data_IF_541992533967
#
_entry.id   IF_541992533967
#
_cell.length_a   1.000
_cell.length_b   1.000
_cell.length_c   1.000
_cell.angle_alpha   90.00
_cell.angle_beta   90.00
_cell.angle_gamma   90.00
#
_symmetry.space_group_name_H-M   'P 1'
#
loop_
_entity.id
_entity.type
_entity.pdbx_description
1 polymer ?
#
# COMPACT_ATOMS: atom_id res chain seq x y z
N UNK A 1 9.72 -17.44 14.06
CA UNK A 1 10.67 -16.65 13.30
C UNK A 1 10.27 -17.32 11.63
N UNK A 2 9.61 -16.15 10.83
CA UNK A 2 9.66 -16.62 9.20
C UNK A 2 10.57 -15.86 8.66
N UNK A 3 10.88 -16.66 7.54
CA UNK A 3 11.81 -16.88 6.19
C UNK A 3 11.23 -16.74 5.21
N UNK A 4 11.91 -15.63 4.39
CA UNK A 4 11.49 -15.86 2.91
C UNK A 4 13.15 -15.60 2.03
N UNK A 5 13.12 -16.89 0.89
CA UNK A 5 14.40 -16.88 -0.11
C UNK A 5 14.46 -15.80 -0.84
N UNK A 6 13.84 -14.72 -0.76
CA UNK A 6 13.88 -13.58 -1.50
C UNK A 6 12.84 -12.69 -1.42
N UNK A 7 12.93 -11.31 -1.98
CA UNK A 7 12.25 -10.31 -1.72
C UNK A 7 10.85 -10.13 -2.71
N UNK A 8 11.18 -11.10 -4.08
CA UNK A 8 10.18 -11.77 -4.95
C UNK A 8 9.00 -12.51 -3.83
N UNK A 9 9.53 -13.45 -2.87
CA UNK A 9 8.56 -13.90 -2.51
C UNK A 9 7.39 -13.05 -1.50
N UNK A 10 7.33 -12.18 -1.74
CA UNK A 10 6.73 -10.66 -0.91
C UNK A 10 6.10 -9.98 -1.33
N UNK A 11 7.03 -9.72 -2.61
CA UNK A 11 6.68 -8.46 -3.72
C UNK A 11 6.44 -8.55 -4.93
N UNK A 12 6.45 -10.17 -5.37
CA UNK A 12 6.22 -10.30 -7.29
C UNK A 12 4.64 -10.14 -8.02
N UNK A 13 3.65 -10.27 -6.82
CA UNK A 13 2.65 -10.44 -7.09
C UNK A 13 1.26 -9.57 -6.14
N UNK A 14 0.27 -9.54 -6.60
CA UNK A 14 -0.47 -9.09 -5.04
C UNK A 14 -0.76 -9.91 -4.35
N UNK A 15 -0.99 -10.92 -4.37
CA UNK A 15 -1.32 -12.37 -3.77
C UNK A 15 0.05 -12.81 -2.58
N UNK A 16 0.95 -12.78 -3.29
CA UNK A 16 2.41 -12.60 -2.53
C UNK A 16 2.30 -11.67 -1.57
N UNK A 17 2.03 -10.33 -2.27
CA UNK A 17 2.04 -9.26 -1.01
C UNK A 17 1.04 -9.54 -0.14
N UNK A 18 0.00 -9.94 -0.40
CA UNK A 18 -1.18 -9.71 0.54
C UNK A 18 -0.92 -10.74 1.65
N UNK A 19 -0.15 -11.91 1.31
CA UNK A 19 0.02 -13.14 2.35
C UNK A 19 1.15 -12.12 3.19
N UNK A 20 2.45 -11.54 2.84
CA UNK A 20 3.32 -10.86 3.44
C UNK A 20 2.27 -9.58 4.29
N UNK A 21 1.28 -9.14 3.77
CA UNK A 21 0.84 -8.07 4.88
C UNK A 21 0.33 -8.93 5.81
N UNK A 22 -0.56 -9.98 5.65
CA UNK A 22 -0.69 -10.61 6.94
C UNK A 22 -0.08 -11.18 8.12
N UNK A 23 0.88 -11.65 7.61
CA UNK A 23 1.99 -11.71 8.53
C UNK A 23 2.59 -10.59 9.54
N UNK A 24 2.32 -9.61 8.85
CA UNK A 24 2.85 -8.04 9.57
C UNK A 24 1.39 -7.84 10.27
N UNK A 25 0.65 -7.89 10.23
CA UNK A 25 -0.77 -7.88 10.56
C UNK A 25 -0.50 -8.56 11.82
N UNK A 26 -0.51 -10.32 11.94
CA UNK A 26 -0.66 -10.91 12.77
C UNK A 26 0.56 -10.49 14.14
N UNK A 27 1.31 -9.57 13.56
CA UNK A 27 2.79 -9.20 14.60
C UNK A 27 2.13 -7.75 15.17
N UNK A 28 1.36 -6.59 14.20
CA UNK A 28 0.72 -5.90 15.37
C UNK A 28 -0.41 -6.76 16.46
N UNK A 29 -1.07 -7.48 15.81
CA UNK A 29 -1.91 -8.08 16.80
C UNK A 29 -1.42 -8.74 18.18
N UNK A 30 -0.38 -9.74 17.89
CA UNK A 30 0.41 -9.88 18.88
C UNK A 30 0.99 -8.93 19.89
N UNK A 31 0.85 -7.67 19.89
CA UNK A 31 1.59 -6.66 20.05
C UNK A 31 3.00 -6.33 20.00
N UNK A 32 2.90 -4.78 20.28
CA UNK A 32 5.11 -4.38 19.86
C UNK A 32 5.15 -4.64 21.40
N UNK A 33 5.03 -4.64 22.56
CA UNK A 33 5.55 -4.91 23.51
C UNK A 33 6.27 -3.56 23.91
N UNK A 34 5.82 -2.03 23.31
CA UNK A 34 6.71 -0.77 23.73
C UNK A 34 7.53 -0.76 22.63
N UNK A 35 7.94 -1.71 21.86
CA UNK A 35 8.52 -1.50 20.23
C UNK A 35 7.94 -0.60 19.14
N UNK A 36 8.60 -0.02 18.39
CA UNK A 36 8.16 0.12 17.25
C UNK A 36 8.30 -0.85 16.11
N UNK A 37 7.22 -0.94 15.10
CA UNK A 37 6.67 -2.59 14.34
C UNK A 37 8.07 -2.73 13.27
N UNK A 38 8.78 -1.50 13.46
CA UNK A 38 10.10 -2.08 12.17
C UNK A 38 11.12 -3.34 12.97
N UNK A 39 11.37 -2.64 14.31
CA UNK A 39 12.16 -3.16 15.54
C UNK A 39 11.62 -5.22 15.56
N UNK A 40 10.25 -5.28 15.89
CA UNK A 40 9.27 -6.27 15.87
C UNK A 40 9.37 -7.19 14.42
N UNK A 41 9.89 -6.93 13.11
CA UNK A 41 9.79 -7.09 11.88
C UNK A 41 10.93 -7.93 11.92
N UNK A 42 12.32 -6.50 12.31
CA UNK A 42 13.57 -7.31 11.79
C UNK A 42 13.86 -8.18 12.76
N UNK A 43 13.24 -8.54 13.35
CA UNK A 43 14.03 -9.49 15.27
C UNK A 43 13.21 -10.70 14.09
N UNK A 44 11.85 -10.75 14.13
CA UNK A 44 10.77 -11.78 13.35
C UNK A 44 11.12 -12.43 11.68
N UNK A 45 11.60 -11.55 10.77
CA UNK A 45 11.72 -11.58 9.72
C UNK A 45 12.97 -12.06 9.10
N UNK A 46 13.16 -12.35 8.28
CA UNK A 46 14.30 -13.02 7.45
C UNK A 46 14.08 -12.73 6.10
N UNK A 47 14.47 -12.00 5.14
CA UNK A 47 14.99 -12.12 3.57
C UNK A 47 15.98 -12.11 3.21
N UNK A 48 16.15 -13.33 2.70
CA UNK A 48 17.44 -13.71 1.90
C UNK A 48 18.63 -13.53 2.99
N UNK A 49 18.29 -14.24 3.88
CA UNK A 49 19.51 -14.61 5.11
C UNK A 49 19.38 -13.35 5.63
N UNK A 50 19.00 -12.51 5.66
CA UNK A 50 18.99 -10.65 6.29
C UNK A 50 18.03 -10.36 7.28
N UNK A 51 17.84 -9.92 8.65
CA UNK A 51 16.82 -9.36 8.87
C UNK A 51 16.09 -8.26 8.48
N UNK A 52 14.85 -8.38 8.22
CA UNK A 52 14.19 -7.19 7.74
C UNK A 52 14.26 -6.25 7.75
N UNK A 53 14.06 -5.07 6.49
CA UNK A 53 14.09 -3.60 5.97
C UNK A 53 12.76 -3.00 5.70
N UNK A 54 12.60 -2.27 6.00
CA UNK A 54 10.97 -1.59 5.62
C UNK A 54 11.88 -1.22 4.23
N UNK A 55 12.86 -0.07 4.57
CA UNK A 55 13.27 0.45 3.02
C UNK A 55 13.49 -0.50 1.86
N UNK A 56 14.10 -1.20 2.36
CA UNK A 56 14.20 -2.63 1.37
C UNK A 56 12.78 -3.13 0.94
N UNK A 57 11.99 -3.47 1.78
CA UNK A 57 10.89 -3.88 1.21
C UNK A 57 10.00 -2.99 0.11
N UNK A 58 9.97 -1.50 0.92
CA UNK A 58 9.56 -0.63 0.00
C UNK A 58 10.19 -0.53 -1.50
N UNK A 59 11.28 -0.31 -1.64
CA UNK A 59 12.17 -0.32 -2.90
C UNK A 59 11.75 -1.41 -3.95
N UNK A 60 11.81 -2.47 -3.21
CA UNK A 60 11.29 -3.81 -3.94
C UNK A 60 9.82 -4.00 -4.19
N UNK A 61 8.60 -3.24 -3.48
CA UNK A 61 7.49 -2.67 -3.93
C UNK A 61 7.55 -1.83 -5.39
N UNK A 62 8.22 -0.76 -5.29
CA UNK A 62 8.45 0.19 -6.05
C UNK A 62 9.15 -0.35 -7.44
N UNK A 63 9.74 -0.94 -7.44
CA UNK A 63 10.56 -1.93 -8.54
C UNK A 63 10.18 -2.91 -9.38
N UNK A 64 9.03 -3.59 -8.51
CA UNK A 64 8.19 -4.55 -8.64
C UNK A 64 6.77 -4.81 -9.33
N UNK A 65 6.06 -3.70 -8.21
CA UNK A 65 4.40 -3.72 -8.49
C UNK A 65 4.13 -3.09 -9.60
N UNK A 66 4.45 -2.65 -10.53
CA UNK A 66 4.52 -2.09 -11.65
C UNK A 66 3.95 -3.15 -12.63
N UNK A 67 4.33 -4.26 -12.58
CA UNK A 67 4.16 -5.14 -13.58
C UNK A 67 3.19 -6.33 -12.69
N UNK A 68 2.77 -6.16 -11.77
CA UNK A 68 1.23 -6.57 -11.04
C UNK A 68 0.45 -7.18 -12.17
N UNK A 69 -0.31 -8.56 -12.05
CA UNK A 69 -1.68 -8.42 -13.15
C UNK A 69 -2.83 -8.02 -12.20
N UNK A 70 -3.05 -6.81 -12.37
CA UNK A 70 -4.48 -6.29 -11.17
C UNK A 70 -5.39 -6.72 -11.95
N UNK A 71 -5.37 -6.58 -13.12
CA UNK A 71 -7.26 -7.54 -13.80
C UNK A 71 -7.56 -8.46 -13.58
N UNK A 72 -6.46 -9.86 -13.53
CA UNK A 72 -6.98 -11.27 -13.10
C UNK A 72 -7.24 -11.21 -11.85
N UNK A 73 -6.23 -10.31 -10.91
CA UNK A 73 -6.31 -10.04 -9.33
C UNK A 73 -8.07 -9.89 -8.76
N UNK A 74 -8.43 -10.69 -7.94
CA UNK A 74 -9.86 -10.76 -7.68
C UNK A 74 -9.95 -9.23 -6.87
N UNK A 75 -11.19 -8.76 -6.59
CA UNK A 75 -11.26 -7.47 -5.94
C UNK A 75 -11.31 -8.14 -4.09
N UNK A 76 -11.46 -9.45 -3.69
CA UNK A 76 -11.33 -9.42 -2.17
C UNK A 76 -9.59 -9.21 -2.12
N UNK A 77 -8.75 -9.57 -2.76
CA UNK A 77 -7.55 -9.74 -2.48
C UNK A 77 -7.30 -8.26 -2.70
N UNK A 78 -7.79 -7.46 -3.80
CA UNK A 78 -6.97 -6.01 -3.42
C UNK A 78 -7.88 -5.16 -2.62
N UNK A 79 -9.37 -5.27 -2.32
CA UNK A 79 -9.62 -4.74 -1.19
C UNK A 79 -8.95 -4.99 0.31
N UNK A 80 -8.52 -6.17 0.30
CA UNK A 80 -7.99 -6.80 1.81
C UNK A 80 -6.49 -5.79 1.78
N UNK A 81 -5.58 -5.84 0.48
CA UNK A 81 -4.10 -5.10 0.26
C UNK A 81 -4.74 -3.74 1.13
N UNK A 82 -5.61 -3.02 0.75
CA UNK A 82 -6.01 -1.92 0.54
C UNK A 82 -6.40 -1.56 2.58
N UNK A 83 -6.87 -2.86 3.12
CA UNK A 83 -7.15 -2.82 4.46
C UNK A 83 -5.71 -2.82 5.07
N UNK A 84 -5.27 -3.75 4.74
CA UNK A 84 -3.85 -4.10 5.46
C UNK A 84 -3.21 -2.63 5.76
N UNK A 85 -3.00 -2.09 4.12
CA UNK A 85 -1.94 -1.40 4.08
C UNK A 85 -2.24 -0.19 4.78
N UNK A 86 -3.50 0.40 4.80
CA UNK A 86 -3.98 1.34 5.74
C UNK A 86 -3.98 1.19 7.24
N UNK A 87 -4.39 -0.13 7.96
CA UNK A 87 -4.25 -0.21 9.28
C UNK A 87 -2.65 -0.21 9.61
N UNK A 88 -1.59 -0.66 8.72
CA UNK A 88 -0.58 -0.64 9.47
C UNK A 88 -0.13 0.33 8.89
N UNK A 89 0.03 1.19 8.42
CA UNK A 89 0.10 2.89 8.19
C UNK A 89 -0.07 3.67 9.36
N UNK A 90 -1.55 3.44 9.46
CA UNK A 90 -2.10 3.81 11.36
C UNK A 90 -1.06 3.39 12.37
N UNK A 91 -0.79 2.02 12.34
CA UNK A 91 0.29 1.56 13.63
C UNK A 91 1.88 2.15 13.17
N UNK A 92 1.99 2.37 11.69
CA UNK A 92 3.70 3.35 11.54
C UNK A 92 3.50 3.90 10.34
N UNK A 93 3.05 5.46 10.82
CA UNK A 93 2.90 6.00 10.14
C UNK A 93 4.36 6.37 8.84
N UNK A 94 5.21 5.91 9.26
CA UNK A 94 6.62 5.60 8.03
C UNK A 94 6.76 4.85 7.17
N UNK A 95 5.60 3.60 7.32
CA UNK A 95 5.70 2.34 6.46
C UNK A 95 4.42 2.49 5.41
N UNK A 96 4.61 3.76 4.53
CA UNK A 96 3.82 3.94 3.50
C UNK A 96 3.76 3.12 2.12
N UNK A 97 3.20 2.47 2.59
CA UNK A 97 3.19 0.97 1.18
C UNK A 97 2.31 1.54 -0.05
N UNK A 98 1.52 2.55 0.11
CA UNK A 98 0.71 3.13 -0.76
C UNK A 98 1.38 3.78 -1.60
N UNK A 99 2.39 4.65 -1.03
CA UNK A 99 2.94 5.59 -2.26
C UNK A 99 3.78 4.65 -2.90
N UNK A 100 4.87 3.68 -2.68
CA UNK A 100 5.33 2.62 -2.60
C UNK A 100 4.94 1.42 -4.06
N UNK A 101 4.22 1.12 -3.52
CA UNK A 101 3.44 0.28 -4.85
C UNK A 101 2.41 0.84 -5.92
N UNK A 102 3.57 1.14 -6.79
CA UNK A 102 2.74 1.64 -7.98
C UNK A 102 1.14 0.36 -8.56
N UNK A 103 1.74 -0.41 -8.25
CA UNK A 103 0.42 -1.50 -8.45
C UNK A 103 -1.01 -0.68 -7.88
N UNK A 104 -0.50 -0.23 -6.92
CA UNK A 104 -1.76 0.01 -6.30
C UNK A 104 -2.93 1.61 -6.37
N UNK A 105 -2.48 2.09 -6.90
CA UNK A 105 -2.86 3.10 -7.81
C UNK A 105 -3.92 2.76 -8.84
N UNK A 106 -3.35 1.74 -9.72
CA UNK A 106 -4.19 0.37 -10.68
C UNK A 106 -5.26 -0.36 -9.86
N UNK A 107 -4.86 -0.50 -8.93
CA UNK A 107 -5.89 -1.55 -8.19
C UNK A 107 -7.16 -0.97 -7.47
N UNK A 108 -7.11 0.41 -7.37
CA UNK A 108 -8.00 1.00 -6.84
C UNK A 108 -8.62 2.42 -7.98
N UNK A 109 -8.43 2.38 -8.79
CA UNK A 109 -8.61 2.42 -10.16
C UNK A 109 -10.00 1.75 -10.96
N UNK A 110 -9.09 0.23 -11.30
CA UNK A 110 -9.93 -0.27 -11.66
C UNK A 110 -11.31 -0.66 -11.01
N UNK A 111 -11.25 -0.51 -9.21
CA UNK A 111 -12.18 -1.24 -8.80
C UNK A 111 -13.05 -0.06 -8.20
N UNK A 112 -12.71 1.15 -8.69
CA UNK A 112 -13.46 2.58 -8.28
C UNK A 112 -14.45 2.38 -10.11
N UNK A 113 -13.61 1.84 -11.11
CA UNK A 113 -14.38 1.92 -12.01
C UNK A 113 -15.63 0.82 -12.46
N UNK A 114 -15.44 0.11 -11.80
CA UNK A 114 -16.70 -1.60 -11.56
C UNK A 114 -17.63 -1.21 -10.34
N UNK A 115 -17.89 -0.02 -9.44
CA UNK A 115 -18.51 0.80 -9.14
C UNK A 115 -18.40 0.27 -6.91
N UNK A 116 -16.74 -0.58 -6.95
CA UNK A 116 -16.35 -0.86 -5.74
C UNK A 116 -16.61 0.62 -4.77
N UNK A 117 -16.61 0.70 -3.65
CA UNK A 117 -16.40 1.69 -2.21
C UNK A 117 -14.85 1.37 -2.13
N UNK A 118 -13.97 2.30 -2.41
CA UNK A 118 -12.45 1.93 -1.58
C UNK A 118 -11.91 3.10 -0.89
N UNK A 119 -11.79 3.22 0.16
CA UNK A 119 -10.93 4.02 1.31
C UNK A 119 -9.66 3.90 1.38
N UNK A 120 -8.29 4.47 0.23
CA UNK A 120 -7.06 3.86 -0.32
C UNK A 120 -5.85 4.64 0.78
N UNK A 121 -6.47 5.65 1.67
CA UNK A 121 -5.75 6.80 2.03
C UNK A 121 -4.43 7.28 1.16
N UNK A 122 -4.76 6.86 -0.44
CA UNK A 122 -4.02 7.77 -1.23
C UNK A 122 -5.17 9.21 -1.19
N UNK A 123 -4.77 10.18 -1.19
CA UNK A 123 -5.38 11.73 -1.23
C UNK A 123 -5.58 11.93 -3.10
N UNK A 124 -6.38 11.02 -3.16
CA UNK A 124 -7.61 11.25 -4.78
C UNK A 124 -8.67 11.86 -4.39
N UNK A 125 -8.33 13.19 -3.52
CA UNK A 125 -9.48 14.47 -3.67
C UNK A 125 -9.70 14.37 -5.37
N UNK A 126 -10.98 14.77 -5.68
CA UNK A 126 -10.89 15.52 -7.14
C UNK A 126 -10.20 16.28 -7.18
N UNK A 127 -9.88 16.52 -8.51
CA UNK A 127 -8.73 18.08 -8.56
C UNK A 127 -9.78 19.13 -8.34
N UNK A 128 -9.90 20.26 -7.24
CA UNK A 128 -10.53 20.88 -6.61
C UNK A 128 -11.03 21.57 -7.92
N UNK A 129 -12.27 22.03 -7.86
CA UNK A 129 -13.03 22.13 -8.86
C UNK A 129 -12.51 23.54 -9.80
N UNK A 130 -11.80 23.81 -10.94
CA UNK A 130 -10.74 24.76 -11.44
C UNK A 130 -12.24 25.87 -10.63
N UNK A 131 -11.75 26.50 -9.89
CA UNK A 131 -12.85 27.82 -9.97
C UNK A 131 -12.23 28.74 -11.33
N UNK A 132 -13.10 28.09 -12.75
CA UNK A 132 -13.11 29.36 -13.80
C UNK A 132 -13.50 30.75 -12.46
N UNK A 133 -12.58 31.47 -12.44
CA UNK A 133 -12.51 32.81 -11.83
C UNK A 133 -12.87 33.42 -13.18
N UNK A 134 -14.53 33.77 -12.96
CA UNK A 134 -15.69 34.31 -14.03
C UNK A 134 -14.80 35.78 -13.63
N UNK A 135 -13.64 36.20 -14.52
CA UNK A 135 -14.18 37.83 -14.46
C UNK A 135 -15.19 38.21 -15.45
N UNK A 136 -16.41 38.34 -14.79
CA UNK A 136 -17.39 39.32 -15.35
C UNK A 136 -17.15 40.84 -15.63
N UNK A 137 -16.32 40.91 -16.75
CA UNK A 137 -15.91 42.24 -17.22
C UNK A 137 -16.81 42.86 -18.16
N UNK A 138 -17.87 43.21 -17.60
CA UNK A 138 -18.95 44.50 -17.97
C UNK A 138 -18.23 45.95 -17.67
N UNK A 139 -17.63 46.70 -19.04
CA UNK A 139 -17.77 48.39 -18.85
C UNK A 139 -18.46 48.67 -19.37
N UNK A 140 -19.94 48.96 -18.44
CA UNK A 140 -20.78 49.83 -18.65
C UNK A 140 -20.41 51.28 -18.43
N UNK A 141 -19.66 52.03 -19.08
CA UNK A 141 -20.18 53.47 -19.46
C UNK A 141 -19.62 53.66 -21.11
#
# INVERSE_FOLDING_TARGET
>A
MTEYSSWKEITATPEAHLDFLRVVDAKLDEGLGGKNLYEKLAKEITVDGKPFSQAFHLNNLENHSTNWDTDETPDPVKLEIVQLTSKIKDADPGYDLAHFTVGYEYMISEMKERGVEVNAGLDHSDPAPSHRSGSDYEPGM
#
